data_IF_976330119718
#
_entry.id   IF_976330119718
#
_cell.length_a   1.000
_cell.length_b   1.000
_cell.length_c   1.000
_cell.angle_alpha   90.00
_cell.angle_beta   90.00
_cell.angle_gamma   90.00
#
_symmetry.space_group_name_H-M   'P 1'
#
loop_
_entity.id
_entity.type
_entity.pdbx_description
1 polymer ?
#
# COMPACT_ATOMS: atom_id res chain seq x y z
N UNK A 1 21.15 -11.67 -7.70
CA UNK A 1 20.29 -10.23 -7.26
C UNK A 1 20.38 -10.76 -5.29
N UNK A 2 21.03 -9.86 -4.59
CA UNK A 2 20.73 -9.33 -3.08
C UNK A 2 19.16 -10.63 -2.78
N UNK A 3 19.81 -11.14 -1.56
CA UNK A 3 18.60 -11.90 -1.13
C UNK A 3 17.61 -11.04 -0.33
N UNK A 4 17.93 -10.00 0.22
CA UNK A 4 17.11 -9.01 1.21
C UNK A 4 16.55 -8.32 -0.18
N UNK A 5 17.03 -7.91 -1.08
CA UNK A 5 16.49 -7.51 -1.90
C UNK A 5 15.26 -8.05 -2.72
N UNK A 6 15.34 -8.98 -2.89
CA UNK A 6 14.81 -10.06 -3.68
C UNK A 6 13.32 -10.58 -2.25
N UNK A 7 13.99 -10.64 -1.22
CA UNK A 7 12.89 -10.68 0.20
C UNK A 7 11.44 -9.46 0.30
N UNK A 8 12.51 -7.83 -0.15
CA UNK A 8 11.60 -6.83 -0.16
C UNK A 8 10.67 -7.25 -1.25
N UNK A 9 11.27 -7.31 -2.78
CA UNK A 9 10.24 -7.26 -3.48
C UNK A 9 8.91 -8.31 -3.25
N UNK A 10 9.31 -9.80 -2.81
CA UNK A 10 8.24 -10.64 -2.31
C UNK A 10 6.88 -9.80 -1.44
N UNK A 11 7.81 -9.22 -0.42
CA UNK A 11 7.19 -8.53 0.90
C UNK A 11 6.04 -7.85 -0.04
N UNK A 12 6.23 -6.91 -1.11
CA UNK A 12 5.44 -5.83 -1.71
C UNK A 12 4.53 -6.48 -2.69
N UNK A 13 4.54 -7.95 -3.10
CA UNK A 13 3.89 -8.28 -3.75
C UNK A 13 2.44 -8.79 -3.40
N UNK A 14 1.56 -8.92 -3.75
CA UNK A 14 0.06 -8.60 -3.16
C UNK A 14 -0.74 -9.73 -3.97
N UNK A 15 -1.48 -10.57 -3.52
CA UNK A 15 -2.39 -11.67 -4.16
C UNK A 15 -4.11 -10.66 -4.19
N UNK A 16 -4.48 -9.99 -5.61
CA UNK A 16 -5.63 -9.76 -5.68
C UNK A 16 -6.39 -10.67 -5.10
N UNK A 17 -7.21 -10.33 -4.38
CA UNK A 17 -8.90 -11.39 -3.99
C UNK A 17 -10.18 -10.54 -4.72
N UNK A 18 -10.35 -9.36 -4.95
CA UNK A 18 -11.52 -8.91 -5.61
C UNK A 18 -10.85 -7.42 -6.09
N UNK A 19 -11.54 -6.80 -7.17
CA UNK A 19 -11.01 -5.93 -8.37
C UNK A 19 -10.10 -4.87 -7.21
N UNK A 20 -10.64 -4.47 -5.81
CA UNK A 20 -10.25 -3.64 -5.30
C UNK A 20 -10.01 -4.11 -3.48
N UNK A 21 -9.67 -5.38 -3.58
CA UNK A 21 -9.03 -6.26 -2.24
C UNK A 21 -7.96 -7.19 -2.51
N UNK A 22 -7.27 -7.02 -1.82
CA UNK A 22 -5.53 -7.28 -1.93
C UNK A 22 -5.01 -8.06 -0.65
N UNK A 23 -4.12 -9.35 -0.68
CA UNK A 23 -3.90 -9.91 0.54
C UNK A 23 -2.45 -9.61 0.73
N UNK A 24 -1.58 -8.67 1.39
CA UNK A 24 -0.33 -9.18 1.52
C UNK A 24 0.13 -10.11 2.73
N UNK A 25 1.48 -10.66 2.42
CA UNK A 25 1.97 -11.53 3.67
C UNK A 25 2.25 -10.42 4.34
N UNK A 26 2.67 -10.83 5.64
CA UNK A 26 3.90 -10.59 6.83
C UNK A 26 4.56 -11.56 7.19
N UNK A 27 5.57 -11.01 7.51
CA UNK A 27 7.22 -11.75 8.15
C UNK A 27 7.46 -10.39 9.23
N UNK A 28 8.38 -11.34 9.98
CA UNK A 28 8.70 -11.03 11.43
C UNK A 28 10.36 -10.77 10.53
N UNK A 29 10.55 -9.68 10.67
CA UNK A 29 12.05 -9.73 10.29
C UNK A 29 12.71 -8.69 11.33
N UNK A 30 12.55 -8.28 11.84
CA UNK A 30 12.88 -7.87 13.54
C UNK A 30 12.45 -6.71 14.43
N UNK A 31 11.76 -5.65 13.90
CA UNK A 31 11.65 -4.67 14.80
C UNK A 31 10.31 -4.55 14.24
N UNK A 32 9.33 -3.74 14.86
CA UNK A 32 8.19 -2.70 14.74
C UNK A 32 7.66 -2.52 13.84
N UNK A 33 8.94 -1.48 13.77
CA UNK A 33 9.30 -0.39 12.33
C UNK A 33 9.37 -0.95 10.88
N UNK A 34 10.49 -1.89 11.30
CA UNK A 34 10.17 -2.65 9.95
C UNK A 34 8.70 -3.10 9.56
N UNK A 35 8.23 -4.04 10.45
CA UNK A 35 6.85 -4.01 9.63
C UNK A 35 5.72 -3.40 9.53
N UNK A 36 5.69 -1.87 10.24
CA UNK A 36 5.06 -0.73 9.74
C UNK A 36 5.40 -0.41 8.40
N UNK A 37 6.91 -0.38 8.37
CA UNK A 37 7.37 -0.27 6.63
C UNK A 37 6.74 -1.14 5.97
N UNK A 38 6.35 -2.93 6.34
CA UNK A 38 6.18 -3.79 5.34
C UNK A 38 4.49 -3.25 5.09
N UNK A 39 3.56 -2.68 6.19
CA UNK A 39 2.45 -2.04 6.03
C UNK A 39 2.05 -1.13 4.99
N UNK A 40 3.00 0.04 4.90
CA UNK A 40 3.19 0.99 4.71
C UNK A 40 3.51 0.73 2.94
N UNK A 41 4.04 -0.01 2.65
CA UNK A 41 4.82 0.00 1.15
C UNK A 41 3.82 -1.12 0.86
N UNK A 42 3.20 -1.90 1.33
CA UNK A 42 1.86 -2.61 0.98
C UNK A 42 1.08 -2.04 0.49
N UNK A 43 0.27 -1.38 1.22
CA UNK A 43 -0.92 -0.45 1.41
C UNK A 43 -0.73 0.30 -0.01
N UNK A 44 0.41 0.95 -0.12
CA UNK A 44 0.73 1.61 -1.49
C UNK A 44 0.67 1.07 -2.79
N UNK A 45 1.35 0.02 -2.45
CA UNK A 45 1.35 -0.82 -3.79
C UNK A 45 -0.26 -1.08 -3.91
N UNK A 46 -0.97 -1.87 -2.98
CA UNK A 46 -2.42 -2.06 -3.21
C UNK A 46 -2.84 -1.06 -3.60
N UNK A 47 -3.01 0.71 -3.59
CA UNK A 47 -3.40 1.65 -4.34
C UNK A 47 -3.08 1.80 -5.47
N UNK A 48 -1.77 2.14 -5.61
CA UNK A 48 -1.10 1.69 -7.10
C UNK A 48 -1.76 0.89 -8.22
N UNK A 49 -2.04 -0.36 -7.68
CA UNK A 49 -2.41 -1.26 -8.68
C UNK A 49 -3.97 -1.07 -8.99
N UNK A 50 -4.44 0.29 -8.25
CA UNK A 50 -5.68 0.65 -8.79
C UNK A 50 -5.94 1.96 -9.78
N UNK A 51 -4.37 2.55 -10.24
CA UNK A 51 -4.01 3.85 -10.79
C UNK A 51 -3.23 3.20 -11.85
N UNK A 52 -3.89 3.92 -13.12
CA UNK A 52 -2.74 3.76 -14.52
C UNK A 52 -2.47 5.54 -14.43
N UNK A 53 -1.14 4.95 -15.02
CA UNK A 53 -0.43 6.31 -15.59
C UNK A 53 -0.25 7.68 -14.77
N UNK A 54 -0.12 7.55 -13.41
CA UNK A 54 -0.20 8.23 -12.49
C UNK A 54 0.59 7.89 -11.10
N UNK A 55 1.54 8.59 -10.53
CA UNK A 55 2.11 8.51 -9.65
C UNK A 55 2.04 9.32 -8.49
N UNK A 56 2.42 8.82 -7.47
CA UNK A 56 2.06 9.00 -6.21
C UNK A 56 2.86 10.46 -6.08
N UNK A 57 2.12 11.48 -5.44
CA UNK A 57 2.09 12.43 -5.29
C UNK A 57 2.11 13.48 -4.00
N UNK A 58 1.31 12.50 -2.90
CA UNK A 58 1.21 12.89 -1.54
C UNK A 58 0.90 11.37 -0.72
N UNK A 59 0.84 11.36 0.65
CA UNK A 59 0.25 10.33 1.38
C UNK A 59 0.40 11.00 2.38
N UNK A 60 -0.60 10.11 3.33
CA UNK A 60 -0.91 10.31 4.98
C UNK A 60 -1.68 9.00 5.36
N UNK A 61 -0.76 8.41 6.17
CA UNK A 61 -0.74 7.09 6.89
C UNK A 61 -0.74 7.16 8.34
N UNK A 62 -1.85 6.43 9.53
CA UNK A 62 -2.30 6.45 10.51
C UNK A 62 -2.42 4.98 10.85
N UNK A 63 -1.37 4.50 12.00
CA UNK A 63 -1.41 3.39 12.48
C UNK A 63 -2.12 3.38 13.78
N UNK A 64 -3.07 2.08 13.67
CA UNK A 64 -4.08 2.74 14.49
C UNK A 64 -3.96 1.10 15.86
N UNK A 65 -3.38 0.32 15.38
CA UNK A 65 -2.99 -1.09 16.27
C UNK A 65 -1.48 -1.85 15.84
N UNK A 66 -1.55 -2.25 17.04
CA UNK A 66 0.15 -2.75 16.51
C UNK A 66 -0.69 -4.20 15.53
N UNK A 67 0.20 -4.59 15.02
CA UNK A 67 -0.24 -5.44 13.57
C UNK A 67 0.39 -6.85 14.68
N UNK A 68 -0.01 -8.33 13.84
CA UNK A 68 0.21 -9.44 13.81
C UNK A 68 1.08 -9.58 12.34
N UNK A 69 2.53 -9.56 13.14
CA UNK A 69 3.52 -10.44 12.44
C UNK A 69 3.36 -11.84 11.74
N UNK A 70 2.17 -12.68 12.22
CA UNK A 70 2.26 -14.08 12.02
C UNK A 70 1.53 -14.53 11.40
N UNK A 71 0.43 -13.23 10.91
CA UNK A 71 -1.13 -13.11 10.08
C UNK A 71 -1.31 -12.16 8.41
N UNK A 72 -1.72 -12.91 7.66
CA UNK A 72 -1.87 -12.11 6.31
C UNK A 72 -2.39 -11.00 6.93
N UNK A 73 -2.38 -9.47 5.92
CA UNK A 73 -3.53 -8.55 6.11
C UNK A 73 -4.01 -8.67 4.48
N UNK A 74 -5.21 -7.65 4.97
CA UNK A 74 -6.04 -7.76 3.69
C UNK A 74 -6.30 -5.99 3.75
N UNK A 75 -5.87 -5.96 2.14
CA UNK A 75 -6.17 -4.04 2.09
C UNK A 75 -7.29 -4.17 1.48
N UNK A 76 -8.30 -3.21 2.14
CA UNK A 76 -9.22 -2.77 0.83
C UNK A 76 -8.96 -1.52 0.32
N UNK A 77 -9.13 -0.95 -1.17
CA UNK A 77 -8.55 0.14 -1.35
C UNK A 77 -9.97 1.18 -1.80
N UNK A 78 -10.37 1.95 -1.37
CA UNK A 78 -11.64 2.93 -2.09
C UNK A 78 -10.78 3.82 -2.84
N UNK A 79 -11.46 3.99 -4.08
CA UNK A 79 -11.04 4.93 -5.29
C UNK A 79 -12.09 5.79 -4.77
N UNK A 80 -11.46 6.55 -4.07
CA UNK A 80 -12.02 8.07 -3.22
C UNK A 80 -12.66 8.69 -4.66
N UNK A 81 -11.88 9.00 -5.32
CA UNK A 81 -11.78 9.96 -6.63
C UNK A 81 -11.17 9.77 -8.13
N UNK A 82 -11.46 9.83 -9.16
CA UNK A 82 -10.68 9.59 -10.10
C UNK A 82 -11.19 11.42 -10.79
N UNK A 83 -9.89 11.94 -10.69
CA UNK A 83 -10.43 13.47 -11.63
C UNK A 83 -9.10 13.43 -12.90
N UNK A 84 -9.41 14.47 -13.87
CA UNK A 84 -8.76 14.67 -14.84
C UNK A 84 -7.12 14.52 -14.58
N UNK A 85 -6.53 15.23 -14.17
CA UNK A 85 -5.20 15.46 -13.14
C UNK A 85 -4.66 14.61 -11.91
N UNK A 86 -5.78 14.17 -10.98
CA UNK A 86 -5.49 13.31 -9.37
C UNK A 86 -6.71 12.08 -9.72
N UNK A 87 -5.79 10.93 -9.02
CA UNK A 87 -6.45 10.11 -8.29
C UNK A 87 -6.63 10.13 -6.72
N UNK A 88 -7.28 9.89 -5.96
CA UNK A 88 -7.19 9.65 -4.31
C UNK A 88 -7.74 8.13 -4.29
N UNK A 89 -6.93 8.08 -3.58
CA UNK A 89 -7.07 6.48 -2.92
C UNK A 89 -7.27 6.25 -1.33
N UNK A 90 -8.02 5.64 -0.84
CA UNK A 90 -7.84 5.54 0.75
C UNK A 90 -7.58 3.23 0.94
N UNK A 91 -6.59 3.71 1.54
CA UNK A 91 -6.59 2.43 2.30
C UNK A 91 -6.59 1.74 3.27
N UNK A 92 -7.22 0.60 3.48
CA UNK A 92 -7.23 -0.01 5.22
C UNK A 92 -6.61 -1.05 5.20
N UNK A 93 -6.17 -1.35 6.31
CA UNK A 93 -4.96 -2.62 6.19
C UNK A 93 -6.26 -3.36 7.01
N UNK A 94 -6.70 -4.53 7.52
CA UNK A 94 -7.49 -5.78 8.06
C UNK A 94 -6.64 -6.37 8.89
N UNK A 95 -6.43 -6.93 10.10
CA UNK A 95 -6.12 -8.23 10.09
C UNK A 95 -7.41 -8.69 11.15
N UNK A 96 -7.91 -9.78 11.58
CA UNK A 96 -8.38 -10.50 12.54
C UNK A 96 -9.94 -9.58 12.59
N UNK A 97 -10.35 -8.91 11.62
CA UNK A 97 -11.51 -8.41 11.56
C UNK A 97 -11.32 -6.81 12.04
N UNK A 98 -10.10 -6.52 12.21
CA UNK A 98 -10.19 -4.92 13.02
C UNK A 98 -8.92 -3.92 11.97
N UNK A 99 -8.97 -3.09 11.83
CA UNK A 99 -8.11 -1.69 11.50
C UNK A 99 -6.91 -1.93 11.68
N UNK A 100 -5.99 -2.12 11.56
CA UNK A 100 -4.68 -1.22 12.18
C UNK A 100 -4.15 -0.61 11.62
N UNK A 101 -4.52 -0.28 10.72
CA UNK A 101 -4.05 0.87 9.65
C UNK A 101 -4.70 1.82 8.60
N UNK A 102 -4.57 3.06 8.21
CA UNK A 102 -5.43 3.27 7.08
C UNK A 102 -4.60 4.55 6.87
N UNK A 103 -4.63 4.97 5.11
CA UNK A 103 -3.75 5.15 4.44
C UNK A 103 -4.95 6.26 3.63
N UNK A 104 -4.30 7.38 2.85
CA UNK A 104 -4.89 8.26 2.03
C UNK A 104 -3.82 8.66 1.32
N UNK A 105 -4.07 8.92 -0.28
CA UNK A 105 -2.67 8.94 -1.30
C UNK A 105 -3.32 9.46 -2.44
N UNK A 106 -2.43 10.28 -2.75
CA UNK A 106 -3.05 11.15 -4.17
C UNK A 106 -2.20 10.66 -5.31
N UNK A 107 -2.34 10.35 -6.43
CA UNK A 107 -1.59 10.11 -7.24
C UNK A 107 -1.85 11.47 -8.53
N UNK A 108 -0.80 11.70 -9.06
CA UNK A 108 -0.63 12.69 -10.52
C UNK A 108 -0.48 12.44 -11.82
N UNK A 109 -1.07 13.02 -12.37
CA UNK A 109 -0.39 12.78 -13.85
C UNK A 109 0.78 13.30 -14.28
N UNK A 110 1.79 12.31 -14.47
CA UNK A 110 3.49 12.75 -14.40
C UNK A 110 3.07 14.23 -15.53
N UNK A 111 3.97 15.28 -14.92
CA UNK A 111 3.68 16.43 -15.93
C UNK A 111 5.07 16.73 -16.83
N UNK A 112 4.59 15.97 -18.29
CA UNK A 112 6.09 15.98 -18.91
C UNK A 112 6.91 17.71 -19.61
N UNK A 113 6.19 18.55 -19.11
CA UNK A 113 6.87 19.58 -19.42
C UNK A 113 8.12 20.22 -18.63
N UNK A 114 8.20 19.75 -17.36
CA UNK A 114 8.93 20.18 -16.19
C UNK A 114 10.44 19.40 -16.92
N UNK A 115 10.37 17.99 -17.85
CA UNK A 115 11.55 18.06 -17.72
C UNK A 115 12.33 18.75 -18.61
N UNK A 116 13.00 19.87 -18.60
CA UNK A 116 13.64 20.50 -19.29
C UNK A 116 14.76 21.58 -18.50
#
# INVERSE_FOLDING_TARGET
MDQALQDLITLLELEPLEENIFRGQSHDIGTPQVFGGQVLGQALAAASRTVHGRTVHSLHAYFLQRGDVGAPIIYEVDRARDGASFSSRRVVAIQHGAQIFNMAASFQVPESGLEH
#
